data_IF_048011392639
#
_entry.id   IF_048011392639
#
_cell.length_a   1.000
_cell.length_b   1.000
_cell.length_c   1.000
_cell.angle_alpha   90.00
_cell.angle_beta   90.00
_cell.angle_gamma   90.00
#
_symmetry.space_group_name_H-M   'P 1'
#
loop_
_entity.id
_entity.type
_entity.pdbx_description
1 polymer ?
#
# COMPACT_ATOMS: atom_id res chain seq x y z
N UNK A 1 3.31 -28.36 2.82
CA UNK A 1 3.02 -27.59 3.16
C UNK A 1 3.68 -26.47 2.82
N UNK A 2 3.21 -26.00 2.75
CA UNK A 2 3.33 -24.94 2.93
C UNK A 2 3.85 -24.30 2.47
N UNK A 3 4.63 -24.03 2.73
CA UNK A 3 4.33 -23.35 2.58
C UNK A 3 4.81 -22.47 3.22
N UNK A 4 5.47 -22.32 2.69
CA UNK A 4 5.65 -21.87 2.87
C UNK A 4 5.21 -20.57 3.27
N UNK A 5 5.48 -20.18 3.55
CA UNK A 5 4.84 -19.67 3.51
C UNK A 5 3.98 -18.65 3.61
N UNK A 6 4.20 -19.19 4.05
CA UNK A 6 3.60 -18.07 3.85
C UNK A 6 3.60 -17.34 3.93
N UNK A 7 3.97 -16.72 3.78
CA UNK A 7 3.08 -15.20 4.73
C UNK A 7 2.14 -15.15 3.21
N UNK A 8 1.47 -15.52 2.68
CA UNK A 8 0.79 -14.98 1.83
C UNK A 8 0.02 -13.61 2.22
N UNK A 9 0.19 -12.43 1.66
CA UNK A 9 -0.10 -11.06 1.98
C UNK A 9 -1.17 -10.68 0.75
N UNK A 10 -2.47 -10.06 0.93
CA UNK A 10 -3.58 -9.33 -0.18
C UNK A 10 -2.97 -8.11 0.72
N UNK A 11 -3.34 -8.00 -0.72
CA UNK A 11 -3.28 -5.74 -0.91
C UNK A 11 -4.59 -5.54 -1.53
N UNK A 12 -5.61 -5.12 -0.89
CA UNK A 12 -6.96 -4.66 -2.06
C UNK A 12 -6.90 -2.96 -1.89
N UNK A 13 -6.63 -2.57 -3.04
CA UNK A 13 -6.68 -1.04 -3.61
C UNK A 13 -7.80 -0.41 -4.06
N UNK A 14 -8.51 0.39 -3.88
CA UNK A 14 -9.48 1.18 -4.40
C UNK A 14 -8.89 2.77 -4.86
N UNK A 15 -9.38 3.18 -5.68
CA UNK A 15 -8.50 4.16 -6.54
C UNK A 15 -9.95 5.11 -6.49
N UNK A 16 -10.08 6.21 -5.70
CA UNK A 16 -11.40 7.11 -6.42
C UNK A 16 -10.87 8.53 -6.72
N UNK A 17 -11.56 8.57 -7.99
CA UNK A 17 -10.69 10.16 -8.69
C UNK A 17 -11.33 11.33 -8.23
N UNK A 18 -10.91 11.96 -7.76
CA UNK A 18 -11.53 13.52 -7.32
C UNK A 18 -10.46 14.51 -7.82
N UNK A 19 -11.12 15.27 -8.78
CA UNK A 19 -10.81 15.90 -9.67
C UNK A 19 -9.47 16.05 -9.83
N UNK A 20 -8.00 16.34 -9.99
CA UNK A 20 -7.34 16.62 -10.34
C UNK A 20 -6.09 15.45 -9.47
N UNK A 21 -6.82 14.93 -8.52
CA UNK A 21 -6.02 14.15 -7.82
C UNK A 21 -6.78 13.03 -7.79
N UNK A 22 -5.98 11.99 -6.56
CA UNK A 22 -7.02 11.11 -6.46
C UNK A 22 -7.10 10.81 -5.05
N UNK A 23 -7.67 9.83 -4.03
CA UNK A 23 -7.82 8.78 -2.98
C UNK A 23 -7.77 7.21 -3.06
N UNK A 24 -6.61 7.10 -2.48
CA UNK A 24 -6.39 5.32 -2.38
C UNK A 24 -6.44 4.81 -0.96
N UNK A 25 -7.52 3.69 -1.50
CA UNK A 25 -8.15 3.27 0.06
C UNK A 25 -7.72 1.81 0.00
N UNK A 26 -6.96 1.75 0.95
CA UNK A 26 -6.69 -0.13 0.41
C UNK A 26 -6.78 -0.67 2.47
N UNK A 27 -6.57 -1.93 2.18
CA UNK A 27 -6.48 -2.62 2.91
C UNK A 27 -5.63 -4.33 2.72
N UNK A 28 -5.43 -4.38 4.00
CA UNK A 28 -4.13 -5.39 3.55
C UNK A 28 -3.94 -6.82 4.76
N UNK A 29 -4.33 -7.92 3.80
CA UNK A 29 -4.05 -8.59 5.32
C UNK A 29 -3.32 -9.88 5.21
N UNK A 30 -2.38 -10.53 6.49
CA UNK A 30 -3.08 -10.09 7.61
C UNK A 30 -3.23 -9.13 8.29
N UNK A 31 -4.08 -8.94 9.53
CA UNK A 31 -4.22 -7.45 10.13
C UNK A 31 -2.71 -7.70 10.76
N UNK A 32 -2.67 -6.13 10.91
CA UNK A 32 -1.26 -5.42 11.83
C UNK A 32 -1.34 -4.38 10.96
N UNK A 33 -0.74 -3.43 11.93
CA UNK A 33 0.14 -2.15 11.62
C UNK A 33 1.28 -2.46 10.28
N UNK A 34 0.92 -1.59 8.76
CA UNK A 34 1.37 -2.05 8.21
C UNK A 34 2.51 0.18 7.84
N UNK A 35 3.81 -0.15 7.51
CA UNK A 35 4.08 1.29 6.61
C UNK A 35 3.93 0.93 5.54
N UNK A 36 3.33 2.41 5.07
CA UNK A 36 3.09 2.40 3.71
C UNK A 36 3.29 3.45 3.11
N UNK A 37 4.47 3.49 1.56
CA UNK A 37 5.20 3.89 1.01
C UNK A 37 4.46 4.34 -0.63
N UNK A 38 4.28 5.49 -1.02
CA UNK A 38 3.58 5.60 -2.21
C UNK A 38 5.02 6.17 -3.16
N UNK A 39 5.22 5.77 -3.93
CA UNK A 39 6.41 6.18 -5.06
C UNK A 39 5.86 6.56 -6.35
N UNK A 40 5.86 7.82 -6.26
CA UNK A 40 5.46 8.47 -7.51
C UNK A 40 6.66 9.10 -8.12
N UNK A 41 7.32 8.37 -9.01
CA UNK A 41 8.31 9.73 -9.63
C UNK A 41 9.16 9.25 -8.88
N UNK A 42 10.17 10.80 -8.74
CA UNK A 42 10.93 11.12 -6.80
C UNK A 42 10.17 11.55 -6.21
N UNK A 43 8.87 11.24 -6.08
CA UNK A 43 8.15 11.53 -5.03
C UNK A 43 7.67 10.35 -3.85
N UNK A 44 7.90 10.39 -2.79
CA UNK A 44 7.41 9.28 -2.49
C UNK A 44 6.67 9.80 -0.93
N UNK A 45 5.63 9.27 -0.93
CA UNK A 45 4.48 9.94 0.29
C UNK A 45 4.43 8.70 1.37
N UNK A 46 4.71 9.07 3.14
CA UNK A 46 4.47 7.76 3.71
C UNK A 46 3.39 7.78 4.83
N UNK A 47 2.71 6.70 4.82
CA UNK A 47 1.74 6.72 5.57
C UNK A 47 1.65 5.19 6.69
N UNK A 48 0.93 4.93 7.46
CA UNK A 48 0.56 3.57 8.12
C UNK A 48 -0.68 3.38 8.09
N UNK A 49 -0.67 2.13 8.60
CA UNK A 49 -2.50 1.07 8.01
C UNK A 49 -2.67 1.56 9.91
N UNK A 50 -4.41 1.40 10.39
CA UNK A 50 -4.26 0.62 11.31
C UNK A 50 -4.39 -0.66 11.62
N UNK A 51 -4.94 -1.04 13.04
CA UNK A 51 -4.44 -2.25 13.42
C UNK A 51 -5.38 -3.07 12.45
N UNK A 52 -6.35 -2.74 11.40
CA UNK A 52 -6.99 -3.59 10.99
C UNK A 52 -6.06 -3.82 9.14
N UNK A 53 -5.27 -3.44 9.16
CA UNK A 53 -4.33 -3.37 8.11
C UNK A 53 -5.35 -2.35 7.13
N UNK A 54 -5.92 -1.09 7.43
CA UNK A 54 -6.45 -0.24 6.38
C UNK A 54 -5.40 1.12 6.48
N UNK A 55 -5.42 1.56 5.48
CA UNK A 55 -4.39 2.98 4.96
C UNK A 55 -5.31 3.54 3.97
N UNK A 56 -5.21 4.67 4.07
CA UNK A 56 -5.56 6.01 3.12
C UNK A 56 -4.53 6.88 2.62
N UNK A 57 -4.54 7.28 1.50
CA UNK A 57 -3.44 7.89 0.66
C UNK A 57 -4.24 9.34 0.17
N UNK A 58 -4.63 10.52 0.57
CA UNK A 58 -5.47 11.22 -0.41
C UNK A 58 -4.69 12.49 -0.78
N UNK A 59 -5.15 12.88 -1.92
CA UNK A 59 -4.67 14.19 -2.62
C UNK A 59 -2.96 13.65 -2.97
N UNK A 60 -3.60 12.74 -3.74
CA UNK A 60 -2.36 11.63 -4.67
C UNK A 60 -2.71 12.78 -6.70
N UNK A 61 -1.76 13.31 -6.56
CA UNK A 61 -1.21 13.34 -7.91
C UNK A 61 -1.66 12.13 -9.29
N UNK A 62 -1.96 12.56 -10.11
CA UNK A 62 -2.60 11.52 -11.25
C UNK A 62 -1.19 10.99 -11.69
N UNK A 63 -1.46 9.79 -12.61
CA UNK A 63 0.24 9.36 -13.46
C UNK A 63 0.72 7.79 -12.36
N UNK A 64 1.75 7.44 -12.83
CA UNK A 64 1.96 6.15 -12.45
C UNK A 64 2.61 6.00 -10.70
N UNK A 65 2.47 4.59 -10.32
CA UNK A 65 2.73 4.73 -8.90
C UNK A 65 2.98 3.42 -8.44
N UNK A 66 3.45 3.18 -7.54
CA UNK A 66 3.29 1.99 -7.00
C UNK A 66 3.36 1.82 -5.08
N UNK A 67 3.50 0.90 -4.63
CA UNK A 67 3.53 0.99 -3.19
C UNK A 67 4.42 -0.13 -2.57
N UNK A 68 4.64 0.75 -1.66
CA UNK A 68 6.00 -0.62 -1.04
C UNK A 68 5.07 -0.60 0.42
N UNK A 69 4.70 -1.24 1.06
CA UNK A 69 4.12 -2.04 2.41
C UNK A 69 4.92 -3.00 3.18
N UNK A 70 5.13 -2.22 4.54
CA UNK A 70 6.12 -3.25 5.48
C UNK A 70 5.54 -3.76 6.73
N UNK A 71 5.80 -4.38 7.52
CA UNK A 71 4.62 -4.75 8.40
C UNK A 71 5.76 -4.67 9.93
N UNK A 72 4.91 -3.76 10.58
CA UNK A 72 6.04 -3.63 11.84
C UNK A 72 7.06 -4.91 12.45
N UNK A 73 5.73 -6.04 12.27
CA UNK A 73 6.60 -7.59 12.82
C UNK A 73 7.52 -8.03 11.77
N UNK A 74 7.72 -7.36 10.57
CA UNK A 74 8.58 -7.72 9.64
C UNK A 74 9.03 -6.74 8.39
N UNK A 75 10.00 -5.98 8.87
CA UNK A 75 10.24 -4.56 7.84
C UNK A 75 11.27 -4.99 6.82
N UNK A 76 11.95 -6.09 7.37
CA UNK A 76 12.82 -6.53 6.23
C UNK A 76 12.34 -7.48 5.12
N UNK A 77 10.59 -7.47 5.18
CA UNK A 77 10.39 -8.42 4.07
C UNK A 77 9.09 -7.16 3.27
N UNK A 78 9.41 -6.51 2.92
CA UNK A 78 8.37 -5.61 1.67
C UNK A 78 7.12 -5.82 0.92
N UNK A 79 6.42 -5.96 0.54
CA UNK A 79 5.04 -6.37 -0.14
C UNK A 79 5.21 -5.40 -1.28
N UNK A 80 5.48 -5.28 -2.77
CA UNK A 80 5.42 -4.47 -3.58
C UNK A 80 4.80 -4.03 -4.55
N UNK A 81 3.75 -3.32 -4.99
CA UNK A 81 2.78 -3.69 -5.85
C UNK A 81 3.81 -3.50 -7.32
N UNK A 82 2.67 -4.05 -8.20
CA UNK A 82 3.26 -3.78 -9.71
C UNK A 82 2.95 -2.00 -9.96
N UNK A 83 3.63 -1.63 -11.00
CA UNK A 83 3.03 -0.13 -11.31
C UNK A 83 1.22 -0.10 -11.74
N UNK A 84 0.80 1.49 -10.99
CA UNK A 84 -0.44 1.43 -11.05
C UNK A 84 -0.70 2.67 -11.35
N UNK A 85 -1.63 2.55 -12.32
CA UNK A 85 -1.64 4.01 -13.05
C UNK A 85 -2.96 4.84 -12.28
N UNK A 86 -2.27 5.91 -11.80
CA UNK A 86 -3.51 5.73 -11.23
C UNK A 86 -4.23 7.59 -11.88
#
# INVERSE_FOLDING_TARGET
>A
MSPCGSAESTVMITVHAEGEHVRIDGWATPTGVLAVELHQGSTVVTTESDEDGRFVLADVPRGPARLVLRRAAEPTVPVVTPMIEL
#
